data_IF_265284293242
#
_entry.id   IF_265284293242
#
_cell.length_a   1.000
_cell.length_b   1.000
_cell.length_c   1.000
_cell.angle_alpha   90.00
_cell.angle_beta   90.00
_cell.angle_gamma   90.00
#
_symmetry.space_group_name_H-M   'P 1'
#
loop_
_entity.id
_entity.type
_entity.pdbx_description
1 polymer ?
#
# COMPACT_ATOMS: atom_id res chain seq x y z
N UNK A 1 17.34 -7.09 1.86
CA UNK A 1 15.66 -5.96 1.96
C UNK A 1 14.33 -7.24 1.33
N UNK A 2 13.21 -6.52 1.47
CA UNK A 2 12.04 -6.92 1.12
C UNK A 2 11.09 -5.74 0.55
N UNK A 3 10.60 -6.43 -0.48
CA UNK A 3 9.55 -5.21 -1.03
C UNK A 3 7.97 -6.18 -0.48
N UNK A 4 7.03 -5.12 -0.16
CA UNK A 4 5.56 -5.80 0.45
C UNK A 4 4.90 -4.63 -0.82
N UNK A 5 4.62 -5.65 -1.53
CA UNK A 5 3.50 -4.73 -2.61
C UNK A 5 2.34 -5.18 -2.84
N UNK A 6 1.08 -3.84 -2.54
CA UNK A 6 -0.13 -3.96 -2.25
C UNK A 6 -0.42 -4.02 -3.96
N UNK A 7 -0.99 -4.94 -4.32
CA UNK A 7 -1.86 -4.67 -5.76
C UNK A 7 -3.63 -4.40 -5.67
N UNK A 8 -3.63 -2.98 -6.06
CA UNK A 8 -5.20 -2.55 -5.91
C UNK A 8 -5.60 -2.03 -7.06
N UNK A 9 -6.90 -2.32 -7.78
CA UNK A 9 -7.22 -2.41 -8.80
C UNK A 9 -8.62 -1.31 -7.99
N UNK A 10 -8.70 0.01 -8.45
CA UNK A 10 -10.06 0.76 -8.67
C UNK A 10 -10.48 1.26 -9.28
N UNK A 11 -12.05 1.93 -9.35
CA UNK A 11 -12.64 2.24 -10.59
C UNK A 11 -11.62 3.74 -11.21
N UNK A 12 -11.84 3.59 -12.31
CA UNK A 12 -10.95 4.99 -13.31
C UNK A 12 -11.26 5.89 -12.68
N UNK A 13 -10.23 6.58 -12.13
CA UNK A 13 -10.03 7.79 -12.12
C UNK A 13 -10.09 7.89 -10.29
N UNK A 14 -9.85 6.80 -9.73
CA UNK A 14 -10.05 6.95 -8.19
C UNK A 14 -8.55 6.74 -7.75
N UNK A 15 -7.43 6.17 -8.31
CA UNK A 15 -6.10 6.12 -8.25
C UNK A 15 -5.10 7.05 -7.97
N UNK A 16 -5.65 8.09 -8.44
CA UNK A 16 -4.87 9.42 -8.05
C UNK A 16 -5.36 10.31 -6.73
N UNK A 17 -6.55 9.97 -6.44
CA UNK A 17 -7.31 10.81 -5.08
C UNK A 17 -6.75 9.67 -4.01
N UNK A 18 -6.67 8.56 -4.39
CA UNK A 18 -6.46 7.61 -3.22
C UNK A 18 -4.73 7.66 -2.99
N UNK A 19 -3.92 8.23 -3.86
CA UNK A 19 -2.92 7.51 -3.48
C UNK A 19 -2.03 7.90 -2.38
N UNK A 20 -2.44 9.37 -2.25
CA UNK A 20 -1.97 10.23 -1.44
C UNK A 20 -1.37 9.61 0.43
N UNK A 21 -3.10 9.19 0.39
CA UNK A 21 -3.40 8.67 1.69
C UNK A 21 -2.30 7.61 2.10
N UNK A 22 -1.23 7.03 1.38
CA UNK A 22 -0.74 5.96 1.72
C UNK A 22 0.78 6.91 2.01
N UNK A 23 1.04 7.60 1.39
CA UNK A 23 2.23 8.76 1.85
C UNK A 23 2.05 9.41 2.44
N UNK A 24 1.45 9.69 3.51
CA UNK A 24 0.86 10.61 4.31
C UNK A 24 1.96 10.51 5.47
N UNK A 25 2.71 11.56 6.31
CA UNK A 25 3.83 11.23 7.23
C UNK A 25 2.87 10.74 8.61
N UNK A 26 3.62 10.00 9.53
CA UNK A 26 2.87 8.92 10.52
C UNK A 26 4.00 8.40 11.45
N UNK A 27 3.39 7.69 12.43
CA UNK A 27 4.08 6.35 13.09
C UNK A 27 5.11 5.58 11.75
N UNK A 28 4.55 5.04 11.12
CA UNK A 28 5.48 4.30 9.83
C UNK A 28 6.58 4.76 9.63
N UNK A 29 7.00 6.02 9.24
CA UNK A 29 8.49 6.62 9.21
C UNK A 29 9.21 6.66 10.51
N UNK A 30 8.92 6.49 11.68
CA UNK A 30 9.53 6.15 12.42
C UNK A 30 10.18 3.94 13.08
N UNK A 31 9.54 3.81 12.28
CA UNK A 31 9.20 2.16 12.41
C UNK A 31 10.94 1.44 12.36
N UNK A 32 11.48 0.45 12.76
CA UNK A 32 12.89 0.34 12.98
C UNK A 32 12.33 -0.75 11.52
N UNK A 33 13.56 -0.97 10.82
CA UNK A 33 13.46 -1.19 9.62
C UNK A 33 12.72 -0.76 8.47
N UNK A 34 11.76 0.03 8.08
CA UNK A 34 11.13 0.94 7.36
C UNK A 34 12.27 1.68 6.67
N UNK A 35 11.77 1.09 5.09
CA UNK A 35 12.92 2.43 4.54
C UNK A 35 11.93 3.68 3.61
N UNK A 36 11.00 2.65 3.17
CA UNK A 36 10.15 3.84 2.06
C UNK A 36 8.74 3.21 1.65
N UNK A 37 7.40 4.06 1.36
CA UNK A 37 6.78 3.58 0.94
C UNK A 37 6.77 4.38 -0.56
N UNK A 38 6.24 3.90 -1.57
CA UNK A 38 5.72 4.51 -2.50
C UNK A 38 4.66 3.59 -3.59
N UNK A 39 3.78 4.65 -4.20
CA UNK A 39 2.40 4.50 -4.84
C UNK A 39 2.75 4.33 -6.18
N UNK A 40 2.74 3.48 -7.16
CA UNK A 40 2.62 3.64 -8.34
C UNK A 40 0.93 3.34 -8.93
N UNK A 41 0.43 4.58 -10.22
CA UNK A 41 -0.39 4.21 -10.90
C UNK A 41 -0.64 3.50 -12.45
N UNK A 42 -1.28 2.64 -12.77
CA UNK A 42 -0.96 2.33 -14.45
C UNK A 42 -2.36 2.30 -14.27
N UNK A 43 -2.81 3.50 -15.82
CA UNK A 43 -4.17 3.69 -16.25
C UNK A 43 -4.38 2.68 -17.43
N UNK A 44 -3.58 1.56 -17.52
CA UNK A 44 -3.47 1.57 -19.28
C UNK A 44 -4.79 0.70 -19.60
N UNK A 45 -5.41 0.45 -18.61
CA UNK A 45 -6.40 -0.33 -18.38
C UNK A 45 -7.90 0.01 -18.24
N UNK A 46 -8.49 0.57 -19.68
CA UNK A 46 -9.95 1.41 -19.50
C UNK A 46 -10.70 0.77 -18.66
N UNK A 47 -10.78 0.18 -18.25
CA UNK A 47 -11.98 -0.50 -17.26
C UNK A 47 -11.81 -0.17 -15.54
N UNK A 48 -10.31 -0.61 -15.43
CA UNK A 48 -9.98 0.49 -14.34
C UNK A 48 -8.43 0.77 -13.96
N UNK A 49 -8.13 1.55 -12.55
CA UNK A 49 -6.62 1.71 -12.44
C UNK A 49 -6.40 0.59 -11.73
N UNK A 50 -4.86 0.53 -11.92
CA UNK A 50 -4.04 -0.22 -10.67
C UNK A 50 -3.39 0.54 -10.00
N UNK A 51 -3.26 0.52 -8.82
CA UNK A 51 -2.41 1.35 -7.79
C UNK A 51 -1.28 0.19 -7.00
N UNK A 52 -0.10 0.38 -7.13
CA UNK A 52 0.84 -0.18 -6.57
C UNK A 52 1.19 0.73 -5.48
N UNK A 53 1.07 -0.03 -3.58
CA UNK A 53 1.29 0.59 -2.60
C UNK A 53 2.95 -0.11 -2.61
N UNK A 54 4.09 0.07 -2.91
CA UNK A 54 5.49 -0.82 -2.63
C UNK A 54 5.98 -0.46 -1.60
N UNK A 55 5.97 -1.18 -0.30
CA UNK A 55 6.93 -0.68 1.02
C UNK A 55 8.09 -1.39 1.44
N UNK A 56 9.06 -0.72 1.24
CA UNK A 56 10.46 -1.43 1.16
C UNK A 56 11.17 -1.79 2.38
N UNK A 57 10.90 -2.82 3.39
CA UNK A 57 11.50 -3.77 4.54
C UNK A 57 13.05 -3.82 4.90
N UNK A 58 13.75 -3.82 5.53
CA UNK A 58 14.90 -4.41 5.88
C UNK A 58 15.03 -5.90 5.89
N UNK A 59 13.62 -6.36 6.78
CA UNK A 59 13.46 -7.85 6.61
C UNK A 59 11.88 -8.56 6.87
N UNK A 60 11.68 -9.42 6.54
CA UNK A 60 10.49 -9.67 6.46
C UNK A 60 10.13 -9.34 8.15
N UNK A 61 10.69 -9.91 9.15
CA UNK A 61 10.21 -9.64 10.66
C UNK A 61 9.97 -8.09 10.88
N UNK A 62 10.87 -7.58 10.58
CA UNK A 62 10.51 -5.90 10.60
C UNK A 62 8.97 -5.40 9.71
N UNK A 63 8.25 -6.23 8.43
CA UNK A 63 7.04 -5.66 8.36
C UNK A 63 6.25 -6.59 9.62
N UNK A 64 6.88 -7.69 9.58
CA UNK A 64 5.80 -8.44 10.48
C UNK A 64 5.24 -7.96 11.73
N UNK A 65 6.42 -7.13 12.62
CA UNK A 65 6.20 -6.63 13.38
C UNK A 65 5.22 -5.20 13.19
N UNK A 66 5.66 -4.56 12.27
CA UNK A 66 4.87 -3.30 12.06
C UNK A 66 3.24 -3.63 11.90
N UNK A 67 3.29 -4.86 11.56
CA UNK A 67 1.87 -5.17 10.70
C UNK A 67 0.47 -5.80 12.09
N UNK A 68 1.58 -6.19 13.14
CA UNK A 68 1.35 -6.01 14.65
C UNK A 68 1.34 -5.25 15.36
N UNK A 69 1.64 -4.11 14.96
CA UNK A 69 1.81 -2.90 16.08
C UNK A 69 0.28 -2.59 16.33
N UNK A 70 0.37 -1.34 17.36
CA UNK A 70 -0.85 -0.89 17.61
C UNK A 70 -0.79 0.66 16.46
N UNK A 71 0.20 1.19 15.92
CA UNK A 71 0.52 2.02 14.93
C UNK A 71 -0.31 0.88 13.49
N UNK A 72 0.02 0.14 13.00
CA UNK A 72 -0.70 -0.28 11.99
C UNK A 72 -2.33 -0.86 12.00
N UNK A 73 -2.75 -0.96 13.39
CA UNK A 73 -4.32 -1.13 13.93
C UNK A 73 -4.75 0.45 13.60
N UNK A 74 -4.25 0.97 14.13
CA UNK A 74 -4.66 2.45 14.23
C UNK A 74 -4.98 2.94 12.44
N UNK A 75 -3.78 2.57 11.80
CA UNK A 75 -3.58 2.97 10.61
C UNK A 75 -4.93 2.34 9.30
N UNK A 76 -5.04 1.35 10.05
CA UNK A 76 -5.93 0.62 9.55
C UNK A 76 -7.21 0.14 9.86
N UNK A 77 -8.17 0.82 10.51
CA UNK A 77 -9.41 0.60 11.41
C UNK A 77 -9.88 0.55 10.49
N UNK A 78 -10.74 -0.56 10.27
CA UNK A 78 -12.29 -0.65 9.26
C UNK A 78 -13.43 0.28 9.59
N UNK A 79 -13.73 0.54 8.70
CA UNK A 79 -15.52 1.53 9.45
C UNK A 79 -16.13 0.14 9.91
N UNK A 80 -17.18 1.32 10.13
CA UNK A 80 -18.06 0.40 11.14
C UNK A 80 -18.80 -0.29 10.01
N UNK A 81 -19.75 -1.61 10.78
CA UNK A 81 -20.18 -2.48 9.38
C UNK A 81 -21.29 -2.01 8.54
N UNK A 82 -21.96 -0.62 9.66
CA UNK A 82 -23.11 -0.24 8.51
C UNK A 82 -22.93 1.05 8.14
N UNK A 83 -21.31 1.77 8.18
CA UNK A 83 -21.09 3.01 7.19
C UNK A 83 -20.72 2.53 5.60
N UNK A 84 -21.50 3.47 4.97
CA UNK A 84 -21.81 3.70 3.51
C UNK A 84 -19.87 3.35 3.09
N UNK A 85 -18.96 3.40 3.95
CA UNK A 85 -17.32 3.05 3.22
C UNK A 85 -17.27 1.48 3.34
N UNK A 86 -18.35 0.62 4.29
CA UNK A 86 -18.26 -0.59 4.60
C UNK A 86 -19.13 -1.39 3.54
N UNK A 87 -19.78 -0.60 2.29
CA UNK A 87 -20.48 -1.18 1.45
C UNK A 87 -19.95 -1.55 0.19
N UNK A 88 -19.70 -2.55 -0.21
CA UNK A 88 -18.84 -2.99 -1.74
C UNK A 88 -19.69 -2.28 -2.78
N UNK A 89 -20.83 -1.55 -2.88
CA UNK A 89 -21.42 -1.04 -3.93
C UNK A 89 -20.72 0.78 -3.87
N UNK A 90 -20.71 1.46 -2.51
CA UNK A 90 -19.86 2.41 -2.61
C UNK A 90 -18.36 2.41 -2.74
N UNK A 91 -17.69 1.04 -2.54
CA UNK A 91 -16.15 1.21 -2.88
C UNK A 91 -15.86 0.97 -3.88
N UNK A 92 -14.96 2.32 -3.84
CA UNK A 92 -14.10 1.79 -5.57
C UNK A 92 -13.27 1.06 -5.58
N UNK A 93 -13.01 0.33 -4.55
CA UNK A 93 -12.43 -0.62 -4.54
C UNK A 93 -12.73 -1.78 -5.14
N UNK A 94 -11.60 -2.77 -6.62
CA UNK A 94 -12.34 -3.81 -7.06
C UNK A 94 -11.52 -4.91 -6.93
N UNK A 95 -10.47 -4.95 -6.07
CA UNK A 95 -9.64 -5.96 -5.49
C UNK A 95 -8.32 -5.67 -5.19
N UNK A 96 -7.83 -6.39 -4.70
CA UNK A 96 -6.45 -6.31 -4.06
C UNK A 96 -5.80 -7.67 -4.05
N UNK A 97 -4.42 -7.68 -3.90
CA UNK A 97 -3.87 -8.48 -3.31
C UNK A 97 -2.04 -8.09 -3.42
N UNK A 98 -1.67 -8.89 -2.37
CA UNK A 98 -0.68 -8.46 -1.25
C UNK A 98 0.81 -9.54 -1.88
N UNK A 99 1.93 -8.87 -2.37
CA UNK A 99 3.17 -9.56 -2.53
C UNK A 99 4.13 -9.54 -2.27
N UNK A 100 4.68 -10.22 -1.29
CA UNK A 100 5.46 -9.76 -0.25
C UNK A 100 6.88 -10.82 -1.64
N UNK A 101 7.86 -9.85 -1.71
CA UNK A 101 9.43 -10.78 -2.00
C UNK A 101 10.65 -9.87 -1.62
N UNK A 102 11.86 -10.79 -1.84
CA UNK A 102 12.99 -10.47 -1.67
C UNK A 102 13.70 -9.47 -3.24
N UNK A 103 14.39 -8.14 -2.59
CA UNK A 103 15.05 -7.80 -3.05
C UNK A 103 16.10 -8.50 -3.70
N UNK A 104 16.60 -9.20 -4.94
CA UNK A 104 17.84 -10.02 -4.88
C UNK A 104 18.96 -8.96 -6.15
N UNK A 105 18.22 -8.31 -6.92
CA UNK A 105 19.66 -7.47 -7.00
C UNK A 105 19.17 -5.72 -7.77
N UNK A 106 20.04 -4.87 -7.58
CA UNK A 106 19.30 -3.53 -7.98
C UNK A 106 20.73 -2.98 -8.67
N UNK A 107 20.34 -1.77 -9.45
CA UNK A 107 21.74 -0.87 -9.78
C UNK A 107 21.06 0.27 -9.55
N UNK A 108 21.47 1.37 -9.53
CA UNK A 108 21.33 2.89 -9.67
C UNK A 108 21.74 3.41 -10.41
N UNK A 109 21.11 4.66 -11.53
CA UNK A 109 21.57 5.39 -11.84
C UNK A 109 22.89 6.02 -12.10
N UNK A 110 24.12 5.47 -13.24
CA UNK A 110 24.93 6.52 -12.48
C UNK A 110 24.79 7.65 -13.22
N UNK A 111 25.37 9.07 -11.99
CA UNK A 111 25.55 10.78 -12.24
C UNK A 111 26.49 11.29 -12.03
#
# INVERSE_FOLDING_TARGET
>A
MIIVTNRIQVKPGFAAKMASNFTKPGPLQKFEGFHKVEVLISTDDPTYDEMSVNMYWESKEHFQAWRNSDAFAAAHKRPEPDSESANPENSPLLGSKIVIAELASSITAEK
#
